data_IF_528216260113
#
_entry.id   IF_528216260113
#
_cell.length_a   1.000
_cell.length_b   1.000
_cell.length_c   1.000
_cell.angle_alpha   90.00
_cell.angle_beta   90.00
_cell.angle_gamma   90.00
#
_symmetry.space_group_name_H-M   'P 1'
#
loop_
_entity.id
_entity.type
_entity.pdbx_description
1 polymer ?
#
# COMPACT_ATOMS: atom_id res chain seq x y z
N UNK A 1 23.88 -9.43 -2.03
CA UNK A 1 22.97 -8.22 -0.81
C UNK A 1 21.49 -8.80 -0.87
N UNK A 2 20.83 -9.05 -0.26
CA UNK A 2 19.28 -9.21 -0.31
C UNK A 2 18.93 -7.74 -0.03
N UNK A 3 17.92 -6.98 -0.11
CA UNK A 3 17.42 -5.66 0.65
C UNK A 3 16.55 -6.59 1.55
N UNK A 4 16.71 -6.32 3.29
CA UNK A 4 16.04 -6.64 3.92
C UNK A 4 14.79 -5.07 4.17
N UNK A 5 13.90 -5.85 3.40
CA UNK A 5 12.21 -5.18 2.85
C UNK A 5 12.23 -5.21 4.50
N UNK A 6 12.30 -3.69 5.50
CA UNK A 6 10.90 -3.65 6.71
C UNK A 6 9.71 -3.13 6.37
N UNK A 7 9.13 -4.75 6.85
CA UNK A 7 7.27 -4.37 7.23
C UNK A 7 7.13 -4.04 7.18
N UNK A 8 5.73 -3.60 7.82
CA UNK A 8 4.63 -3.34 8.52
C UNK A 8 4.16 -4.51 9.52
N UNK A 9 3.74 -4.20 10.78
CA UNK A 9 3.05 -5.00 11.59
C UNK A 9 1.62 -5.40 11.01
N UNK A 10 0.86 -6.71 10.99
CA UNK A 10 -0.16 -6.79 10.42
C UNK A 10 -1.49 -6.08 11.12
N UNK A 11 -1.37 -5.07 11.57
CA UNK A 11 -2.90 -4.17 12.77
C UNK A 11 -2.50 -2.77 11.40
N UNK A 12 -1.11 -2.35 10.94
CA UNK A 12 -0.77 -1.61 9.55
C UNK A 12 -1.36 -2.20 8.56
N UNK A 13 -1.33 -3.30 8.55
CA UNK A 13 -1.02 -3.81 6.99
C UNK A 13 -2.31 -4.03 6.77
N UNK A 14 -3.03 -4.43 7.09
CA UNK A 14 -4.78 -4.90 7.38
C UNK A 14 -5.18 -3.27 7.24
N UNK A 15 -5.29 -2.09 8.04
CA UNK A 15 -5.71 -0.83 7.57
C UNK A 15 -5.16 0.18 6.48
N UNK A 16 -4.04 -0.37 5.76
CA UNK A 16 -3.47 -0.09 4.48
C UNK A 16 -4.90 -0.93 3.36
N UNK A 17 -4.60 -2.47 3.64
CA UNK A 17 -5.59 -3.04 2.86
C UNK A 17 -7.27 -2.44 2.84
N UNK A 18 -7.74 -1.93 3.77
CA UNK A 18 -8.83 -1.61 4.61
C UNK A 18 -9.17 -0.56 3.18
N UNK A 19 -7.82 0.54 3.76
CA UNK A 19 -7.69 1.63 2.82
C UNK A 19 -8.36 1.93 1.46
N UNK A 20 -7.57 0.85 0.98
CA UNK A 20 -7.34 0.75 -0.66
C UNK A 20 -8.64 -0.19 -0.79
N UNK A 21 -9.17 -0.87 -0.39
CA UNK A 21 -10.70 -1.78 -0.83
C UNK A 21 -11.31 -0.72 -0.72
N UNK A 22 -11.61 0.23 -0.26
CA UNK A 22 -12.35 1.45 -0.65
C UNK A 22 -11.90 2.32 -1.40
N UNK A 23 -10.98 2.20 -2.53
CA UNK A 23 -10.34 2.81 -3.29
C UNK A 23 -11.12 2.57 -4.89
N UNK A 24 -12.19 3.74 -5.48
CA UNK A 24 -12.15 3.46 -7.13
C UNK A 24 -11.20 2.91 -8.06
N UNK A 25 -10.11 3.48 -7.70
CA UNK A 25 -9.27 2.75 -8.49
C UNK A 25 -8.58 1.59 -8.20
N UNK A 26 -9.21 0.82 -7.61
CA UNK A 26 -8.18 -0.68 -7.43
C UNK A 26 -9.32 -0.96 -8.45
N UNK A 27 -8.09 -1.60 -9.15
CA UNK A 27 -8.55 -2.18 -10.49
C UNK A 27 -8.00 -3.93 -9.70
N UNK A 28 -8.76 -5.25 -10.36
CA UNK A 28 -9.19 -6.38 -9.72
C UNK A 28 -8.99 -6.99 -8.15
N UNK A 29 -9.30 -5.83 -7.33
CA UNK A 29 -9.35 -5.89 -5.76
C UNK A 29 -7.46 -6.12 -5.25
N UNK A 30 -6.41 -5.89 -6.60
CA UNK A 30 -5.25 -6.39 -5.81
C UNK A 30 -4.11 -5.19 -6.38
N UNK A 31 -4.45 -4.80 -7.71
CA UNK A 31 -3.79 -3.66 -8.21
C UNK A 31 -4.62 -2.04 -8.14
N UNK A 32 -3.12 -1.43 -7.40
CA UNK A 32 -3.44 -0.46 -8.03
C UNK A 32 -3.41 0.54 -9.36
N UNK A 33 -4.73 1.15 -9.80
CA UNK A 33 -4.58 1.52 -11.09
C UNK A 33 -4.14 2.93 -11.19
N UNK A 34 -3.63 3.67 -9.89
CA UNK A 34 -2.72 4.97 -10.15
C UNK A 34 -1.33 4.41 -10.14
N UNK A 35 -0.79 3.67 -9.62
CA UNK A 35 0.94 3.31 -10.22
C UNK A 35 1.12 2.12 -10.35
N UNK A 36 0.13 1.38 -11.02
CA UNK A 36 0.13 -0.14 -11.38
C UNK A 36 0.83 -1.07 -10.16
N UNK A 37 0.82 -0.74 -9.34
CA UNK A 37 1.72 -1.84 -8.20
C UNK A 37 0.27 -2.57 -7.22
N UNK A 38 0.95 -3.51 -7.26
CA UNK A 38 0.06 -4.13 -6.71
C UNK A 38 0.26 -3.77 -4.85
N UNK A 39 -1.26 -3.79 -4.34
CA UNK A 39 -1.45 -3.12 -3.30
C UNK A 39 -0.71 -3.78 -2.18
N UNK A 40 -1.19 -5.58 -2.15
CA UNK A 40 -0.89 -6.64 -1.07
C UNK A 40 0.93 -5.71 -0.75
N UNK A 41 1.69 -6.14 -1.97
CA UNK A 41 2.69 -6.25 -1.41
C UNK A 41 3.64 -4.42 -1.17
N UNK A 42 2.97 -3.71 -1.64
CA UNK A 42 2.98 -2.21 -1.11
C UNK A 42 2.54 -1.81 0.02
N UNK A 43 1.46 -2.44 0.72
CA UNK A 43 0.58 -1.78 1.67
C UNK A 43 2.05 -2.84 3.14
N UNK A 44 2.40 -3.93 2.61
CA UNK A 44 3.27 -4.56 3.12
C UNK A 44 5.54 -3.87 3.53
N UNK A 45 5.31 -3.25 2.56
CA UNK A 45 6.55 -2.17 3.05
C UNK A 45 6.20 -1.29 3.64
N UNK A 46 7.21 -1.45 5.00
CA UNK A 46 7.22 0.29 6.04
C UNK A 46 7.63 1.34 5.14
N UNK A 47 8.60 1.38 4.42
CA UNK A 47 9.27 3.09 3.58
C UNK A 47 7.89 3.32 2.78
N UNK A 48 7.11 2.28 1.95
CA UNK A 48 5.68 2.55 0.88
C UNK A 48 5.11 3.74 1.33
N UNK A 49 4.39 4.32 0.68
CA UNK A 49 3.42 5.16 1.00
C UNK A 49 1.97 5.09 -0.08
N UNK A 50 1.01 5.27 0.07
CA UNK A 50 -0.16 4.72 -1.21
C UNK A 50 0.42 6.18 -2.20
N UNK A 51 0.29 5.92 -3.14
CA UNK A 51 0.44 6.92 -4.63
C UNK A 51 -0.68 8.13 -5.25
N UNK A 52 -1.51 8.33 -4.07
CA UNK A 52 -2.82 8.37 -4.89
C UNK A 52 -2.21 10.26 -4.93
N UNK A 53 -3.00 10.08 -6.28
CA UNK A 53 -3.14 11.97 -5.94
C UNK A 53 -3.59 13.27 -5.35
N UNK A 54 -4.61 12.58 -4.92
CA UNK A 54 -5.57 13.08 -3.86
C UNK A 54 -5.61 13.19 -2.85
N UNK A 55 -4.10 12.71 -2.09
CA UNK A 55 -3.80 12.49 -0.50
C UNK A 55 -3.87 11.15 -0.75
N UNK A 56 -2.62 11.20 0.08
CA UNK A 56 -1.94 9.46 0.14
C UNK A 56 -2.87 9.01 1.48
N UNK A 57 -3.87 7.66 0.92
CA UNK A 57 -4.66 7.54 1.82
C UNK A 57 -4.10 6.59 3.30
N UNK A 58 -2.66 6.48 3.09
CA UNK A 58 -1.64 5.80 4.41
C UNK A 58 -0.58 6.14 4.24
N UNK A 59 0.18 6.66 4.59
CA UNK A 59 1.57 6.87 4.98
C UNK A 59 2.79 6.45 5.39
N UNK A 60 3.84 5.73 4.60
CA UNK A 60 5.00 4.70 5.51
C UNK A 60 5.75 5.32 6.02
N UNK A 61 5.73 4.58 7.15
CA UNK A 61 6.70 5.22 8.50
C UNK A 61 7.78 4.55 8.01
N UNK A 62 8.73 5.40 7.57
CA UNK A 62 10.07 5.27 7.18
C UNK A 62 10.62 6.11 8.21
#
# INVERSE_FOLDING_TARGET
MRPKMECVNDEVYEARLLACSQCEELMSGHTCGISGSIVRVRALAAAQNCPSYHGSRWIGTA
#
